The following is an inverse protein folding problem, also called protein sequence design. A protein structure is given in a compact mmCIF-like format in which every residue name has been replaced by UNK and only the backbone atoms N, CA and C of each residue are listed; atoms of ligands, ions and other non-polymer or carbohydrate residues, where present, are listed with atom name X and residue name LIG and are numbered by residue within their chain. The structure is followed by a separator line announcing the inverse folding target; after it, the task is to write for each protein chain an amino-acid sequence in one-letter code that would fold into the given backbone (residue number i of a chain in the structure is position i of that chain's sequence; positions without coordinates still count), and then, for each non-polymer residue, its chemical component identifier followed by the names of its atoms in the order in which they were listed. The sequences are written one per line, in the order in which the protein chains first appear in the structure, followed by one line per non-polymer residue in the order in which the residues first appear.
data_IF_848671188766
#
_entry.id   IF_848671188766
#
_cell.length_a   1.000
_cell.length_b   1.000
_cell.length_c   1.000
_cell.angle_alpha   90.00
_cell.angle_beta   90.00
_cell.angle_gamma   90.00
#
_symmetry.space_group_name_H-M   'P 1'
#
loop_
_entity.id
_entity.type
_entity.pdbx_description
1 polymer ?
#
# COMPACT_ATOMS: atom_id res chain seq x y z
N UNK A 1 -36.48 -21.14 8.16
CA UNK A 1 -35.75 -21.23 6.78
C UNK A 1 -34.70 -20.62 5.86
N UNK A 2 -34.03 -21.69 5.05
CA UNK A 2 -32.82 -21.71 5.56
C UNK A 2 -31.92 -20.41 4.53
N UNK A 3 -31.69 -19.79 5.02
CA UNK A 3 -30.96 -18.34 4.70
C UNK A 3 -29.60 -18.76 4.04
N UNK A 4 -29.78 -19.68 2.48
CA UNK A 4 -28.35 -19.59 1.71
C UNK A 4 -27.24 -18.36 1.99
N UNK A 5 -26.46 -18.95 2.59
CA UNK A 5 -24.73 -17.81 2.84
C UNK A 5 -25.08 -17.65 0.99
N UNK A 6 -24.82 -16.54 0.74
CA UNK A 6 -24.12 -16.32 -0.24
C UNK A 6 -22.91 -16.08 -0.34
N UNK A 7 -22.36 -17.10 -0.78
CA UNK A 7 -20.50 -16.73 -0.51
C UNK A 7 -20.61 -16.34 -1.92
N UNK A 8 -19.60 -15.14 -1.76
CA UNK A 8 -18.33 -14.63 -2.59
C UNK A 8 -18.67 -14.72 -4.08
N UNK A 9 -19.12 -15.69 -4.63
CA UNK A 9 -19.25 -16.44 -6.37
C UNK A 9 -19.94 -15.58 -7.17
N UNK A 10 -21.00 -15.00 -6.63
CA UNK A 10 -22.38 -14.10 -7.86
C UNK A 10 -21.99 -13.79 -8.92
N UNK A 11 -20.67 -13.24 -9.48
CA UNK A 11 -20.63 -12.42 -10.77
C UNK A 11 -19.35 -13.08 -11.17
N UNK A 12 -17.91 -13.67 -10.81
CA UNK A 12 -17.13 -14.65 -11.05
C UNK A 12 -18.07 -15.61 -11.59
N UNK A 13 -19.29 -16.07 -12.19
CA UNK A 13 -20.08 -16.95 -12.02
C UNK A 13 -19.80 -17.50 -13.50
N UNK A 14 -19.74 -16.90 -14.47
CA UNK A 14 -18.95 -17.28 -16.00
C UNK A 14 -17.31 -17.64 -15.42
N UNK A 15 -17.34 -19.11 -15.35
CA UNK A 15 -16.34 -19.71 -15.24
C UNK A 15 -15.48 -19.48 -16.59
N UNK A 16 -15.74 -18.96 -17.43
CA UNK A 16 -14.85 -18.07 -18.61
C UNK A 16 -14.32 -16.95 -17.52
N UNK A 17 -14.87 -15.75 -17.45
CA UNK A 17 -14.49 -14.57 -16.38
C UNK A 17 -13.43 -14.86 -15.71
N UNK A 18 -13.84 -15.19 -14.67
CA UNK A 18 -12.76 -16.51 -13.83
C UNK A 18 -11.00 -16.69 -14.55
N UNK A 19 -11.48 -17.66 -15.64
CA UNK A 19 -10.40 -18.41 -16.52
C UNK A 19 -9.69 -17.17 -16.79
N UNK A 20 -10.67 -16.40 -17.35
CA UNK A 20 -9.54 -15.17 -18.38
C UNK A 20 -8.87 -14.46 -17.52
N UNK A 21 -9.36 -14.14 -16.04
CA UNK A 21 -9.07 -13.22 -15.07
C UNK A 21 -7.14 -13.80 -14.37
N UNK A 22 -8.00 -15.51 -14.16
CA UNK A 22 -6.18 -15.83 -14.17
C UNK A 22 -5.13 -15.95 -15.01
N UNK A 23 -5.56 -16.20 -16.63
CA UNK A 23 -4.81 -16.41 -17.33
C UNK A 23 -3.92 -14.80 -17.62
N UNK A 24 -4.90 -13.87 -17.19
CA UNK A 24 -4.36 -12.90 -17.63
C UNK A 24 -3.53 -12.51 -16.35
N UNK A 25 -3.04 -12.67 -15.44
CA UNK A 25 -2.55 -12.82 -14.08
C UNK A 25 -0.89 -13.69 -14.04
N UNK A 26 -1.98 -14.85 -14.71
CA UNK A 26 -0.12 -15.91 -15.07
C UNK A 26 -0.03 -15.42 -16.62
N UNK A 27 0.23 -14.84 -17.15
CA UNK A 27 0.20 -14.24 -18.33
C UNK A 27 1.54 -12.88 -17.89
N UNK A 28 1.12 -11.87 -17.48
CA UNK A 28 1.80 -10.49 -16.25
C UNK A 28 2.92 -11.14 -15.24
N UNK A 29 2.85 -12.46 -14.48
CA UNK A 29 3.54 -13.01 -14.16
C UNK A 29 4.83 -13.92 -14.84
N UNK A 30 4.44 -14.26 -16.08
CA UNK A 30 5.41 -15.13 -16.73
C UNK A 30 6.35 -13.42 -17.63
N UNK A 31 6.19 -12.39 -17.82
CA UNK A 31 6.52 -11.32 -18.26
C UNK A 31 7.40 -10.75 -17.22
N UNK A 32 6.55 -10.77 -15.79
CA UNK A 32 8.07 -10.44 -14.58
C UNK A 32 8.86 -11.27 -14.47
N UNK A 33 8.61 -12.52 -14.60
CA UNK A 33 10.14 -13.86 -14.48
C UNK A 33 10.72 -13.49 -15.72
N UNK A 34 10.64 -13.22 -17.06
CA UNK A 34 11.13 -12.45 -17.50
C UNK A 34 12.11 -11.49 -17.59
N UNK A 35 11.45 -10.61 -16.82
CA UNK A 35 12.19 -9.03 -15.98
C UNK A 35 12.82 -9.68 -15.11
N UNK A 36 12.84 -10.89 -14.00
CA UNK A 36 13.13 -11.27 -12.95
C UNK A 36 14.80 -11.75 -13.60
N UNK A 37 15.13 -12.24 -14.68
CA UNK A 37 15.41 -13.69 -15.33
C UNK A 37 16.55 -12.18 -15.54
N UNK A 38 16.48 -11.38 -16.46
CA UNK A 38 17.09 -10.48 -16.99
C UNK A 38 17.58 -9.78 -15.75
N UNK A 39 17.17 -9.85 -14.57
CA UNK A 39 18.09 -8.38 -13.71
C UNK A 39 18.85 -9.78 -12.83
N UNK A 40 18.60 -11.24 -12.62
CA UNK A 40 19.39 -11.84 -11.93
C UNK A 40 20.64 -12.31 -12.37
N UNK A 41 20.46 -12.51 -14.15
CA UNK A 41 21.43 -12.74 -14.89
C UNK A 41 22.72 -11.71 -15.15
N UNK A 42 22.02 -10.07 -14.99
CA UNK A 42 22.65 -9.19 -15.90
C UNK A 42 22.96 -8.21 -14.65
N UNK A 43 22.44 -8.32 -13.59
CA UNK A 43 22.82 -7.39 -12.22
C UNK A 43 21.80 -6.31 -12.45
N UNK A 44 22.24 -5.30 -11.72
CA UNK A 44 21.88 -3.55 -12.07
C UNK A 44 22.39 -2.98 -13.43
N UNK A 45 22.78 -3.68 -14.29
CA UNK A 45 22.89 -3.20 -15.14
C UNK A 45 21.93 -3.28 -16.35
N UNK A 46 21.10 -4.12 -16.28
CA UNK A 46 19.52 -4.33 -16.48
C UNK A 46 18.63 -3.01 -16.50
N UNK A 47 19.28 -2.00 -15.54
CA UNK A 47 18.45 -0.55 -15.40
C UNK A 47 19.19 0.27 -15.78
N UNK A 48 18.57 1.09 -16.04
CA UNK A 48 18.95 2.99 -16.44
C UNK A 48 19.77 3.50 -15.31
N UNK A 49 19.51 2.98 -13.79
CA UNK A 49 20.54 3.11 -12.68
C UNK A 49 22.28 3.59 -13.47
N UNK A 50 22.23 4.58 -12.57
CA UNK A 50 23.90 5.53 -12.89
C UNK A 50 24.22 5.61 -11.11
N UNK A 51 25.43 5.64 -11.28
CA UNK A 51 25.91 6.31 -9.70
C UNK A 51 25.80 7.43 -9.88
N UNK A 52 24.88 8.57 -10.44
CA UNK A 52 24.47 9.73 -9.95
C UNK A 52 22.98 9.76 -9.57
N UNK A 53 21.94 8.60 -10.13
CA UNK A 53 20.90 8.65 -10.27
C UNK A 53 21.34 6.61 -9.50
N UNK A 54 21.13 6.62 -8.36
CA UNK A 54 21.09 5.18 -7.71
C UNK A 54 19.79 4.66 -7.40
N UNK A 55 18.43 5.21 -7.03
CA UNK A 55 17.63 4.84 -7.14
C UNK A 55 16.26 5.46 -7.96
N UNK A 56 15.60 4.72 -8.52
CA UNK A 56 14.92 5.06 -9.38
C UNK A 56 13.45 4.35 -8.94
N UNK A 57 12.67 3.35 -10.08
CA UNK A 57 11.20 3.62 -10.48
C UNK A 57 11.16 1.59 -8.92
N UNK A 58 11.91 1.23 -8.68
CA UNK A 58 11.40 0.28 -7.91
C UNK A 58 11.87 0.91 -6.35
N UNK A 59 12.77 1.45 -6.09
CA UNK A 59 12.14 2.18 -4.73
C UNK A 59 11.25 3.08 -4.70
N UNK A 60 10.59 4.21 -5.86
CA UNK A 60 9.38 4.66 -5.89
C UNK A 60 7.85 3.41 -5.77
N UNK A 61 7.98 2.15 -6.38
CA UNK A 61 7.61 1.22 -5.94
C UNK A 61 7.13 0.88 -4.85
N UNK A 62 8.45 0.68 -3.72
CA UNK A 62 8.53 0.23 -3.03
C UNK A 62 7.86 1.08 -1.71
N UNK A 63 8.04 2.40 -1.84
CA UNK A 63 7.20 3.52 -1.01
C UNK A 63 6.46 3.76 -1.32
N UNK A 64 5.75 3.72 -2.26
CA UNK A 64 4.41 3.39 -3.24
C UNK A 64 3.56 2.53 -2.03
N UNK A 65 3.94 0.93 -2.20
CA UNK A 65 3.60 -0.22 -1.79
C UNK A 65 3.41 -0.27 -0.31
N UNK A 66 4.51 0.39 0.29
CA UNK A 66 4.54 0.41 2.17
C UNK A 66 3.68 1.51 2.55
N UNK A 67 3.30 2.45 1.52
CA UNK A 67 2.56 3.82 1.67
C UNK A 67 0.81 3.09 1.54
N UNK A 68 0.55 2.16 0.72
CA UNK A 68 -0.99 1.58 0.44
C UNK A 68 -0.75 0.57 1.72
N UNK A 69 0.29 -0.06 2.29
CA UNK A 69 0.09 -0.56 3.29
C UNK A 69 -0.28 -0.02 4.95
N UNK A 70 0.41 1.25 4.66
CA UNK A 70 0.35 1.81 5.99
C UNK A 70 -1.55 2.31 5.61
N UNK A 71 -2.31 3.30 4.76
CA UNK A 71 -3.10 3.84 4.93
C UNK A 71 -4.49 2.37 5.07
N UNK A 72 -3.85 1.63 4.59
CA UNK A 72 -5.08 0.26 4.56
C UNK A 72 -4.95 0.07 6.08
N UNK A 73 -3.62 -0.41 6.71
CA UNK A 73 -3.90 -0.72 8.44
C UNK A 73 -4.60 0.45 9.28
N UNK A 74 -4.51 1.71 8.97
CA UNK A 74 -5.18 2.79 9.93
C UNK A 74 -6.53 2.61 9.16
N UNK A 75 -6.81 2.50 8.12
CA UNK A 75 -8.24 1.99 8.18
C UNK A 75 -8.84 1.26 8.84
N UNK A 76 -8.02 -0.29 8.93
CA UNK A 76 -8.50 -0.76 10.30
C UNK A 76 -8.49 -0.46 11.49
N UNK A 77 -7.47 0.11 12.05
CA UNK A 77 -7.50 0.86 13.57
C UNK A 77 -8.89 1.76 13.72
N UNK A 78 -8.86 2.38 12.43
CA UNK A 78 -10.31 3.00 12.77
C UNK A 78 -11.55 1.97 13.02
N UNK A 79 -11.53 0.72 12.90
CA UNK A 79 -12.34 -0.14 12.98
C UNK A 79 -12.24 -0.43 14.64
N UNK A 80 -10.87 -0.95 14.86
CA UNK A 80 -10.78 -2.11 15.66
C UNK A 80 -9.93 -1.19 16.91
N UNK A 81 -9.74 -0.47 16.89
CA UNK A 81 -9.42 0.47 18.08
C UNK A 81 -10.26 1.52 18.06
N UNK A 82 -10.43 2.63 17.27
CA UNK A 82 -11.23 3.88 17.70
C UNK A 82 -12.86 3.93 17.72
N UNK A 83 -13.46 2.04 17.08
CA UNK A 83 -14.13 1.55 17.11
C UNK A 83 -15.21 2.51 16.39
N UNK A 84 -14.96 2.97 15.17
CA UNK A 84 -15.68 3.67 14.11
C UNK A 84 -16.99 3.05 13.97
N UNK A 85 -18.05 3.45 13.65
CA UNK A 85 -19.19 2.95 13.18
C UNK A 85 -19.18 2.56 11.58
N UNK A 86 -19.39 1.35 11.45
CA UNK A 86 -19.47 0.81 10.02
C UNK A 86 -17.90 0.06 9.69
N UNK A 87 -16.86 0.89 10.03
CA UNK A 87 -15.89 0.32 9.76
C UNK A 87 -15.12 -1.07 10.01
N UNK A 88 -16.21 -2.13 10.85
CA UNK A 88 -15.88 -3.30 10.79
C UNK A 88 -16.15 -4.04 9.36
N UNK A 89 -16.85 -3.25 8.43
CA UNK A 89 -17.25 -4.11 6.98
C UNK A 89 -15.85 -4.38 6.32
N UNK A 90 -14.91 -3.73 6.74
CA UNK A 90 -13.98 -3.39 5.91
C UNK A 90 -12.27 -3.42 6.56
N UNK A 91 -12.79 -4.15 7.94
CA UNK A 91 -11.43 -4.38 8.28
C UNK A 91 -10.55 -5.19 8.31
N UNK A 92 -10.84 -6.44 7.94
CA UNK A 92 -10.34 -7.51 7.74
C UNK A 92 -9.54 -7.63 5.95
N UNK A 93 -10.43 -6.91 5.46
CA UNK A 93 -9.90 -6.58 4.07
C UNK A 93 -9.19 -5.58 4.00
N UNK A 94 -9.06 -4.40 4.52
CA UNK A 94 -7.87 -3.29 4.84
C UNK A 94 -6.75 -3.87 5.33
N UNK A 95 -6.87 -5.12 6.60
CA UNK A 95 -5.56 -6.06 7.29
C UNK A 95 -5.01 -6.39 6.23
N UNK A 96 -5.50 -7.48 5.26
CA UNK A 96 -5.15 -8.18 4.36
C UNK A 96 -4.59 -7.64 2.88
N UNK A 97 -5.17 -6.14 2.40
CA UNK A 97 -4.23 -5.57 1.66
C UNK A 97 -3.01 -4.91 2.45
N UNK A 98 -3.27 -4.61 3.47
CA UNK A 98 -2.10 -4.24 4.16
C UNK A 98 -0.63 -4.89 4.10
N UNK A 99 -1.22 -6.46 4.60
CA UNK A 99 -0.31 -7.63 3.82
C UNK A 99 0.53 -8.11 3.08
N UNK A 100 -0.38 -7.88 1.64
CA UNK A 100 -0.24 -8.00 0.43
C UNK A 100 0.60 -7.11 -0.24
N UNK A 101 0.07 -5.83 0.21
CA UNK A 101 0.96 -4.41 -0.40
C UNK A 101 2.08 -4.74 0.72
N UNK A 102 2.27 -4.90 1.68
CA UNK A 102 4.06 -5.20 1.90
C UNK A 102 4.64 -6.04 1.26
N UNK A 103 3.89 -7.71 1.59
CA UNK A 103 4.75 -8.72 0.56
C UNK A 103 5.54 -7.60 -0.78
N UNK A 104 4.34 -6.99 -1.38
CA UNK A 104 4.55 -6.60 -2.81
C UNK A 104 5.62 -5.29 -2.57
N UNK A 105 5.72 -4.77 -1.75
CA UNK A 105 6.67 -3.37 -1.50
C UNK A 105 7.91 -4.26 -1.12
N UNK A 106 8.52 -5.51 -0.26
CA UNK A 106 9.45 -5.90 0.26
C UNK A 106 9.54 -6.64 -1.01
N UNK A 107 9.22 -6.96 -2.21
CA UNK A 107 9.52 -8.09 -3.48
C UNK A 107 10.39 -6.79 -4.14
N UNK A 108 9.86 -5.65 -3.97
CA UNK A 108 10.84 -4.23 -4.65
C UNK A 108 11.91 -3.83 -4.18
N UNK A 109 12.21 -4.07 -2.24
CA UNK A 109 13.25 -3.87 -2.10
C UNK A 109 14.44 -5.20 -2.21
N UNK A 110 13.93 -5.78 -2.56
CA UNK A 110 14.61 -7.51 -3.11
C UNK A 110 15.31 -6.81 -4.30
N UNK A 111 14.47 -7.05 -5.12
CA UNK A 111 15.08 -6.78 -6.56
C UNK A 111 15.65 -5.21 -7.09
N UNK A 112 16.05 -4.40 -5.68
CA UNK A 112 17.20 -3.13 -5.94
C UNK A 112 18.07 -3.74 -5.36
N UNK A 113 18.20 -4.80 -4.77
CA UNK A 113 19.66 -4.96 -4.32
C UNK A 113 20.16 -5.30 -4.82
N UNK A 114 22.14 -4.69 -5.05
CA UNK A 114 22.90 -5.21 -5.53
C UNK A 114 23.24 -6.66 -5.41
N UNK A 115 23.04 -6.62 -4.23
CA UNK A 115 23.53 -8.38 -3.84
C UNK A 115 22.40 -9.03 -3.22
N UNK A 116 21.21 -9.66 -3.98
CA UNK A 116 19.85 -10.52 -3.36
C UNK A 116 20.59 -11.05 -2.13
N UNK A 117 21.69 -12.19 -2.26
CA UNK A 117 22.05 -12.95 -1.45
C UNK A 117 22.27 -12.54 -0.40
N UNK A 118 22.57 -11.49 0.38
CA UNK A 118 22.76 -10.58 1.39
C UNK A 118 21.86 -10.55 2.06
N UNK A 119 20.43 -10.41 1.64
CA UNK A 119 19.24 -10.17 2.22
C UNK A 119 19.34 -9.89 4.29
N UNK A 120 19.51 -10.94 4.62
CA UNK A 120 19.69 -11.46 5.81
C UNK A 120 20.81 -10.91 6.59
N UNK A 121 22.06 -10.14 6.25
CA UNK A 121 22.55 -9.53 6.92
C UNK A 121 22.30 -8.30 7.73
N UNK A 122 21.21 -7.29 7.14
CA UNK A 122 20.73 -5.70 8.31
C UNK A 122 20.22 -6.99 9.49
N UNK A 123 19.50 -8.39 9.11
CA UNK A 123 19.14 -8.75 11.03
C UNK A 123 20.67 -9.55 11.61
N UNK A 124 21.62 -9.69 11.21
CA UNK A 124 22.44 -10.03 11.81
C UNK A 124 23.34 -9.16 12.36
N UNK A 125 23.61 -8.24 11.40
CA UNK A 125 24.97 -7.04 11.47
C UNK A 125 24.12 -5.26 11.30
N UNK A 126 23.37 -5.00 12.62
CA UNK A 126 22.60 -4.02 12.61
C UNK A 126 23.57 -2.93 12.81
N UNK A 127 23.07 -2.12 12.05
CA UNK A 127 23.83 -0.61 11.93
C UNK A 127 23.29 0.33 12.90
N UNK A 128 23.25 0.93 13.95
CA UNK A 128 22.23 1.52 15.15
C UNK A 128 22.32 2.87 14.28
N UNK A 129 23.12 3.51 13.56
CA UNK A 129 23.47 4.91 13.33
C UNK A 129 22.84 5.44 11.99
N UNK A 130 21.89 3.85 10.97
CA UNK A 130 21.60 3.74 10.13
C UNK A 130 20.34 4.20 10.04
N UNK A 131 19.33 4.70 9.23
CA UNK A 131 17.75 4.57 9.78
C UNK A 131 17.20 3.31 8.78
N UNK A 132 17.95 3.25 7.16
CA UNK A 132 17.47 1.75 6.48
C UNK A 132 17.35 0.53 7.75
N UNK A 133 18.58 0.67 8.38
CA UNK A 133 18.99 -0.70 9.19
C UNK A 133 17.66 -0.72 10.46
N UNK A 134 17.33 0.34 10.87
CA UNK A 134 16.05 0.41 11.37
C UNK A 134 14.98 0.17 10.93
N UNK A 135 14.05 0.63 9.63
CA UNK A 135 13.44 0.25 8.84
C UNK A 135 13.18 -1.15 8.61
N UNK A 136 14.40 -2.16 8.19
CA UNK A 136 14.30 -3.04 7.98
C UNK A 136 13.53 -4.12 9.20
N UNK A 137 13.94 -3.94 9.91
CA UNK A 137 13.38 -4.31 11.83
C UNK A 137 12.00 -3.95 11.69
N UNK A 138 11.37 -2.54 11.73
CA UNK A 138 10.64 -2.38 11.74
C UNK A 138 9.22 -3.02 10.45
N UNK A 139 9.66 -3.21 9.15
CA UNK A 139 8.82 -3.90 8.06
C UNK A 139 8.63 -5.27 9.26
N UNK A 140 10.01 -6.03 8.94
CA UNK A 140 9.53 -7.20 9.80
C UNK A 140 8.85 -7.38 10.91
N UNK A 141 8.57 -6.79 12.13
CA UNK A 141 8.17 -6.69 12.94
C UNK A 141 6.63 -6.18 12.64
N UNK A 142 5.98 -5.39 11.71
CA UNK A 142 5.23 -4.91 11.38
C UNK A 142 4.24 -5.55 10.90
N UNK A 143 4.82 -6.61 9.33
CA UNK A 143 4.17 -7.78 9.16
C UNK A 143 3.34 -8.86 10.50
N UNK A 144 4.11 -9.25 11.01
CA UNK A 144 4.20 -9.95 12.07
C UNK A 144 2.41 -9.54 12.80
N UNK A 145 2.55 -8.10 13.52
CA UNK A 145 1.67 -7.57 13.81
C UNK A 145 0.14 -6.96 12.95
N UNK A 146 0.83 -7.33 11.60
CA UNK A 146 -0.69 -6.87 10.89
C UNK A 146 -0.89 -8.31 11.12
N UNK A 147 -0.12 -9.88 10.62
CA UNK A 147 -0.68 -10.90 10.12
C UNK A 147 -1.48 -11.49 11.78
N UNK A 148 -0.72 -11.04 12.82
CA UNK A 148 -1.52 -11.22 14.16
C UNK A 148 -2.89 -10.20 14.02
N UNK A 149 -2.89 -9.21 13.97
CA UNK A 149 -4.54 -9.11 13.50
C UNK A 149 -4.93 -9.60 12.90
N UNK A 150 -5.08 -9.77 11.95
CA UNK A 150 -5.63 -10.70 10.80
C UNK A 150 -6.28 -11.85 11.17
N UNK A 151 -5.22 -12.93 11.64
CA UNK A 151 -5.42 -14.04 12.62
C UNK A 151 -6.69 -13.62 13.99
N UNK A 152 -6.43 -13.31 14.95
CA UNK A 152 -7.72 -12.69 15.84
C UNK A 152 -8.53 -12.49 15.23
N UNK A 153 -8.92 -11.51 14.43
CA UNK A 153 -10.11 -10.86 13.52
C UNK A 153 -10.70 -12.07 13.03
N UNK A 154 -9.86 -12.98 12.60
CA UNK A 154 -10.74 -14.10 11.23
C UNK A 154 -10.60 -15.73 11.83
N UNK A 155 -10.08 -15.86 13.63
CA UNK A 155 -10.14 -16.91 14.47
C UNK A 155 -11.50 -17.77 14.63
N UNK A 156 -12.38 -17.03 14.79
CA UNK A 156 -13.92 -17.17 14.85
C UNK A 156 -14.46 -18.12 13.32
N UNK A 157 -14.18 -17.29 12.49
CA UNK A 157 -14.93 -17.62 11.24
C UNK A 157 -13.51 -18.70 10.16
N UNK A 158 -12.65 -18.73 10.85
CA UNK A 158 -11.49 -20.24 10.42
C UNK A 158 -11.77 -21.94 10.98
N UNK A 159 -12.35 -21.28 12.69
CA UNK A 159 -12.93 -22.80 12.79
C UNK A 159 -14.15 -22.81 12.09
N UNK A 160 -14.89 -22.10 12.06
CA UNK A 160 -16.65 -22.49 11.58
C UNK A 160 -16.21 -23.21 10.18
N UNK A 161 -15.61 -22.41 9.35
CA UNK A 161 -15.33 -23.25 8.00
C UNK A 161 -14.52 -24.04 7.94
N UNK A 162 -13.56 -24.39 8.41
CA UNK A 162 -12.58 -25.70 8.99
C UNK A 162 -13.37 -27.04 9.10
N UNK A 163 -14.87 -26.49 10.19
CA UNK A 163 -15.53 -27.61 10.12
C UNK A 163 -16.79 -28.14 9.12
N UNK A 164 -17.18 -26.82 8.44
CA UNK A 164 -18.13 -26.84 7.64
C UNK A 164 -17.75 -27.19 5.98
N UNK A 165 -16.90 -26.50 5.93
CA UNK A 165 -16.48 -27.30 4.27
C UNK A 165 -15.47 -28.11 4.04
N UNK A 166 -15.28 -29.00 2.94
CA UNK A 166 -14.28 -29.84 3.01
C UNK A 166 -13.91 -29.90 1.60
N UNK A 167 -11.91 -30.11 1.84
CA UNK A 167 -11.25 -30.34 0.52
C UNK A 167 -10.08 -28.59 0.89
N UNK A 168 -9.52 -28.43 0.23
CA UNK A 168 -8.55 -27.01 0.28
C UNK A 168 -8.75 -26.01 1.32
N UNK A 169 -10.25 -25.33 0.98
CA UNK A 169 -10.20 -24.45 1.78
C UNK A 169 -10.24 -24.49 3.30
N UNK A 170 -11.54 -25.60 3.81
CA UNK A 170 -11.21 -26.07 5.07
C UNK A 170 -10.43 -26.46 5.49
N UNK A 171 -9.22 -27.52 5.08
CA UNK A 171 -7.94 -27.72 5.22
C UNK A 171 -7.18 -26.78 5.37
N UNK A 172 -6.89 -25.67 4.74
CA UNK A 172 -6.49 -24.30 4.88
C UNK A 172 -6.40 -23.90 6.10
N UNK A 173 -8.26 -23.44 6.18
CA UNK A 173 -8.80 -22.96 7.34
C UNK A 173 -8.36 -23.74 8.82
N UNK A 174 -8.34 -24.83 8.69
CA UNK A 174 -8.09 -25.93 9.80
C UNK A 174 -6.58 -25.86 10.38
N UNK A 175 -5.55 -25.57 9.26
CA UNK A 175 -3.88 -25.26 9.93
C UNK A 175 -4.25 -23.53 10.25
N UNK A 176 -4.80 -22.67 9.54
CA UNK A 176 -4.34 -21.70 9.86
C UNK A 176 -5.24 -21.12 11.47
N UNK A 177 -6.06 -22.17 12.00
CA UNK A 177 -6.39 -22.10 13.32
C UNK A 177 -5.49 -21.85 14.61
N UNK A 178 -4.29 -23.05 14.09
CA UNK A 178 -2.85 -22.75 14.85
C UNK A 178 -3.38 -23.79 16.10
N UNK A 179 -4.22 -24.68 16.12
CA UNK A 179 -5.05 -25.73 16.74
C UNK A 179 -5.84 -24.93 18.07
N UNK A 180 -5.98 -23.57 17.78
CA UNK A 180 -7.18 -22.64 18.49
C UNK A 180 -8.67 -23.22 18.01
N UNK A 181 -8.97 -23.88 18.65
CA UNK A 181 -10.49 -24.46 18.42
C UNK A 181 -11.70 -23.65 19.12
N UNK A 182 -10.79 -23.61 20.15
CA UNK A 182 -12.44 -22.87 21.80
C UNK A 182 -12.85 -22.08 21.29
N UNK A 183 -13.93 -21.85 20.72
CA UNK A 183 -14.88 -20.50 20.44
C UNK A 183 -16.27 -20.08 21.30
N UNK A 184 -15.71 -20.56 22.73
CA UNK A 184 -16.63 -19.99 23.79
C UNK A 184 -15.92 -18.05 24.17
N UNK A 185 -17.39 -17.57 24.86
CA UNK A 185 -17.13 -16.26 24.70
C UNK A 185 -16.06 -15.49 25.51
N UNK A 186 -15.43 -16.14 26.76
CA UNK A 186 -13.94 -15.97 27.21
C UNK A 186 -12.96 -16.36 26.16
N UNK A 187 -12.75 -17.13 25.36
CA UNK A 187 -11.44 -17.16 24.46
C UNK A 187 -12.10 -15.84 23.45
N UNK A 188 -13.80 -15.80 23.08
CA UNK A 188 -13.40 -14.86 21.85
C UNK A 188 -13.56 -13.37 22.34
N UNK A 189 -13.42 -13.21 23.89
CA UNK A 189 -13.03 -11.54 24.21
C UNK A 189 -11.48 -11.75 24.42
N UNK A 190 -10.80 -13.00 24.63
CA UNK A 190 -9.48 -12.97 24.24
C UNK A 190 -8.76 -12.73 23.24
N UNK A 191 -9.45 -12.58 22.02
CA UNK A 191 -9.68 -12.75 20.42
C UNK A 191 -9.35 -11.51 20.57
N UNK A 192 -10.84 -10.79 21.08
CA UNK A 192 -10.90 -9.03 20.62
C UNK A 192 -9.95 -8.62 21.78
N UNK A 193 -9.13 -8.92 22.38
CA UNK A 193 -8.28 -8.12 23.73
C UNK A 193 -7.37 -8.24 22.82
N UNK A 194 -6.80 -9.08 22.40
CA UNK A 194 -5.17 -9.19 21.53
C UNK A 194 -5.58 -8.48 20.30
N UNK A 195 -6.68 -8.53 19.43
CA UNK A 195 -6.80 -7.40 18.30
C UNK A 195 -6.51 -6.00 18.95
N UNK A 196 -6.83 -5.42 19.98
CA UNK A 196 -7.12 -4.35 20.54
C UNK A 196 -5.85 -4.02 20.17
N UNK A 197 -5.56 -4.71 21.33
CA UNK A 197 -3.56 -4.40 21.60
C UNK A 197 -2.73 -4.47 20.87
N UNK A 198 -2.84 -5.43 19.57
CA UNK A 198 -1.88 -5.42 18.83
C UNK A 198 -2.05 -4.06 17.81
N UNK A 199 -3.45 -3.81 17.45
CA UNK A 199 -3.82 -2.51 16.92
C UNK A 199 -3.31 -1.17 17.66
N UNK A 200 -3.09 -1.17 18.65
CA UNK A 200 -2.78 0.00 19.52
C UNK A 200 -1.18 -0.30 19.37
N UNK A 201 -0.61 -1.10 19.40
CA UNK A 201 1.09 -1.59 19.15
C UNK A 201 1.33 -1.24 17.84
N UNK A 202 0.62 -1.54 16.97
CA UNK A 202 0.63 -1.20 15.66
C UNK A 202 0.48 -0.31 14.74
N UNK A 203 0.12 1.18 15.55
CA UNK A 203 -0.16 2.73 15.49
C UNK A 203 1.13 3.39 15.29
N UNK A 204 1.71 3.03 16.72
CA UNK A 204 2.95 3.94 16.51
C UNK A 204 4.06 3.35 15.97
N UNK A 205 4.22 1.68 15.46
CA UNK A 205 5.26 0.76 14.54
C UNK A 205 5.21 1.47 13.08
N UNK A 206 3.22 1.74 12.69
CA UNK A 206 3.15 1.74 11.54
C UNK A 206 3.47 3.19 10.87
N UNK A 207 2.91 4.32 12.09
CA UNK A 207 3.06 5.89 11.84
C UNK A 207 4.89 6.29 12.18
N UNK A 208 5.45 5.64 12.90
CA UNK A 208 6.51 6.27 13.58
C UNK A 208 8.03 5.68 12.75
N UNK A 209 7.83 4.26 12.99
CA UNK A 209 8.88 3.06 12.13
C UNK A 209 8.79 3.10 10.57
N UNK A 210 7.86 2.52 10.43
CA UNK A 210 7.51 1.79 8.98
C UNK A 210 7.38 3.72 8.36
N UNK A 211 6.63 4.41 8.41
CA UNK A 211 5.61 5.07 7.03
C UNK A 211 6.33 6.43 7.38
N UNK A 212 6.46 6.96 9.14
CA UNK A 212 7.34 7.95 9.30
C UNK A 212 9.18 7.55 9.35
N UNK A 213 9.55 6.19 8.94
CA UNK A 213 10.63 5.85 9.31
C UNK A 213 11.38 6.20 7.41
N UNK A 214 9.70 5.34 6.70
CA UNK A 214 10.17 6.16 5.40
C UNK A 214 10.58 7.42 4.71
N UNK A 215 10.17 8.32 5.35
CA UNK A 215 10.25 9.76 5.30
C UNK A 215 11.37 9.76 5.90
N UNK A 216 11.78 9.11 6.93
CA UNK A 216 13.06 10.03 7.55
C UNK A 216 14.24 9.18 7.00
N UNK A 217 14.40 8.05 5.91
CA UNK A 217 15.14 7.84 5.17
C UNK A 217 15.80 8.83 4.25
N UNK A 218 14.68 9.22 3.82
CA UNK A 218 14.83 10.89 2.72
C UNK A 218 15.37 11.87 3.95
N UNK A 219 14.77 12.14 4.76
CA UNK A 219 14.78 13.54 5.91
C UNK A 219 16.33 13.45 6.14
N UNK A 220 16.63 12.09 6.14
CA UNK A 220 17.88 12.73 7.13
C UNK A 220 19.42 12.66 6.18
N UNK A 221 18.89 13.11 5.22
CA UNK A 221 20.23 12.82 3.82
C UNK A 221 20.46 13.84 3.77
N UNK A 222 21.48 14.60 4.20
CA UNK A 222 21.71 16.00 4.55
C UNK A 222 22.25 16.34 2.96
N UNK A 223 22.75 15.89 2.46
CA UNK A 223 23.73 15.82 0.76
C UNK A 223 22.82 15.91 0.14
N UNK A 224 21.62 16.19 0.23
CA UNK A 224 20.00 16.50 -0.89
C UNK A 224 19.29 17.46 -0.35
N UNK A 225 19.32 18.36 -0.91
CA UNK A 225 18.93 19.40 0.10
C UNK A 225 17.19 19.60 -0.37
N UNK A 226 16.39 18.78 -0.93
CA UNK A 226 15.07 18.85 -1.15
C UNK A 226 14.72 17.56 -0.07
N UNK A 227 15.51 16.57 0.08
CA UNK A 227 15.36 15.49 1.26
C UNK A 227 15.12 15.96 2.19
N UNK A 228 15.98 16.49 2.83
CA UNK A 228 16.61 17.09 4.04
C UNK A 228 15.83 17.80 5.02
N UNK A 229 14.59 17.48 5.06
CA UNK A 229 12.85 18.88 5.73
C UNK A 229 12.61 17.63 6.56
N UNK A 230 12.18 18.80 8.01
CA UNK A 230 11.69 17.49 8.90
C UNK A 230 10.17 17.61 8.51
N UNK A 231 9.46 18.12 7.72
CA UNK A 231 8.36 17.87 7.04
C UNK A 231 8.02 16.39 6.39
N UNK A 232 9.23 15.53 5.75
CA UNK A 232 8.86 14.50 4.97
C UNK A 232 8.16 13.22 5.61
N UNK A 233 8.66 13.05 7.22
CA UNK A 233 7.96 11.75 7.67
C UNK A 233 6.78 11.88 7.75
N UNK A 234 6.30 13.38 8.04
CA UNK A 234 4.77 13.90 7.98
C UNK A 234 4.01 13.68 6.61
N UNK A 235 5.02 14.13 5.45
CA UNK A 235 4.36 13.91 4.53
C UNK A 235 4.05 12.42 3.85
N UNK A 236 4.89 11.67 4.37
CA UNK A 236 4.77 10.08 4.06
C UNK A 236 3.85 9.48 4.70
N UNK A 237 3.80 9.92 6.49
CA UNK A 237 2.34 9.37 7.43
C UNK A 237 1.35 10.02 6.31
N UNK A 238 0.68 10.98 5.75
CA UNK A 238 -0.19 11.35 4.96
C UNK A 238 -0.67 11.03 3.70
N UNK A 239 0.36 10.96 3.24
CA UNK A 239 0.40 10.29 1.83
C UNK A 239 -0.08 9.21 1.92
N UNK A 240 0.51 8.26 2.66
CA UNK A 240 0.12 6.75 2.84
C UNK A 240 -1.30 6.90 3.64
N UNK A 241 -1.64 7.41 4.21
CA UNK A 241 -3.14 6.99 4.33
C UNK A 241 -4.31 7.80 3.26
N UNK A 242 -3.68 8.72 2.74
CA UNK A 242 -4.48 8.96 1.20
C UNK A 242 -4.61 7.82 0.45
N UNK A 243 -3.40 6.94 0.45
CA UNK A 243 -3.10 6.43 -1.09
C UNK A 243 -4.44 4.90 -0.50
N UNK A 244 -3.85 4.30 0.74
CA UNK A 244 -4.42 3.30 1.51
C UNK A 244 -5.81 3.80 1.83
N UNK A 245 -6.58 4.71 1.68
CA UNK A 245 -8.26 4.65 1.67
C UNK A 245 -8.73 4.97 0.44
N UNK A 246 -7.95 5.51 -0.49
CA UNK A 246 -8.02 5.45 -2.33
C UNK A 246 -8.32 3.95 -2.25
N UNK A 247 -7.21 2.81 -1.99
CA UNK A 247 -7.14 1.50 -2.42
C UNK A 247 -8.64 0.97 -2.00
N UNK A 248 -9.10 1.03 -0.38
CA UNK A 248 -9.74 0.22 0.06
C UNK A 248 -11.07 0.85 -0.59
N UNK A 249 -10.86 1.87 -0.64
CA UNK A 249 -12.55 2.28 -0.80
C UNK A 249 -13.01 1.78 -2.75
N UNK A 250 -11.62 2.03 -3.32
CA UNK A 250 -11.67 1.71 -4.88
C UNK A 250 -12.38 -0.23 -4.56
N UNK A 251 -11.93 -0.88 -3.55
CA UNK A 251 -11.92 -2.48 -3.55
C UNK A 251 -13.28 -2.53 -2.94
N UNK A 252 -14.09 -1.86 -2.00
CA UNK A 252 -14.66 -1.94 -1.50
C UNK A 252 -16.47 -1.75 -2.69
N UNK A 253 -16.02 -0.92 -3.51
CA UNK A 253 -17.23 -0.23 -4.45
C UNK A 253 -17.03 -2.06 -5.77
N UNK A 254 -15.64 -1.93 -6.19
CA UNK A 254 -15.13 -3.03 -7.11
C UNK A 254 -15.83 -4.79 -6.46
N UNK A 255 -15.69 -4.70 -5.48
CA UNK A 255 -16.30 -5.85 -4.48
C UNK A 255 -17.60 -5.86 -4.48
N UNK A 256 -18.45 -4.82 -4.49
CA UNK A 256 -20.06 -4.73 -4.64
C UNK A 256 -20.33 -4.50 -6.01
N UNK A 257 -19.47 -4.60 -7.00
CA UNK A 257 -19.70 -4.66 -8.37
C UNK A 257 -19.88 -6.04 -9.04
N UNK A 258 -18.59 -6.29 -8.52
CA UNK A 258 -18.66 -8.23 -8.56
C UNK A 258 -19.98 -9.22 -7.69
N UNK A 259 -20.34 -8.37 -6.96
CA UNK A 259 -21.41 -8.73 -6.06
C UNK A 259 -21.08 -9.89 -4.70
N UNK A 260 -20.21 -9.26 -4.36
CA UNK A 260 -19.60 -10.34 -3.38
C UNK A 260 -19.62 -9.58 -1.96
N UNK A 261 -20.54 -8.58 -1.96
CA UNK A 261 -21.26 -7.72 -1.06
C UNK A 261 -22.06 -6.64 -1.21
N UNK A 262 -22.80 -6.50 -0.04
CA UNK A 262 -23.79 -5.08 -0.33
C UNK A 262 -23.03 -3.79 0.10
N UNK A 263 -23.89 -3.26 -0.60
CA UNK A 263 -23.22 -1.65 -0.68
C UNK A 263 -23.85 -0.90 0.56
N UNK A 264 -22.77 -0.09 1.96
CA UNK A 264 -23.69 0.98 2.00
C UNK A 264 -23.53 2.38 2.01
N UNK A 265 -24.18 2.71 1.21
CA UNK A 265 -24.02 4.39 1.04
C UNK A 265 -23.94 5.51 2.22
N UNK A 266 -24.25 4.72 3.17
CA UNK A 266 -23.40 6.28 4.70
C UNK A 266 -21.98 5.42 4.54
N UNK A 267 -21.61 4.26 4.88
CA UNK A 267 -20.20 3.88 5.12
C UNK A 267 -19.69 4.52 4.01
N UNK A 268 -19.95 4.44 2.60
CA UNK A 268 -19.37 4.95 1.16
C UNK A 268 -19.12 6.53 1.75
N UNK A 269 -20.00 7.39 2.02
CA UNK A 269 -20.01 8.34 1.98
C UNK A 269 -19.02 9.43 3.30
N UNK A 270 -18.89 8.26 4.45
CA UNK A 270 -18.16 8.43 5.90
C UNK A 270 -16.74 8.43 5.07
N UNK A 271 -16.47 7.01 4.67
CA UNK A 271 -14.95 7.29 3.94
C UNK A 271 -14.70 7.92 2.81
N UNK A 272 -15.20 8.50 2.39
CA UNK A 272 -15.37 9.62 0.58
C UNK A 272 -14.67 10.91 0.77
N UNK A 273 -15.48 11.50 2.05
CA UNK A 273 -15.33 12.75 3.53
C UNK A 273 -13.96 12.38 4.02
N UNK A 274 -13.81 11.37 4.42
CA UNK A 274 -12.47 11.44 5.51
C UNK A 274 -11.40 11.57 3.91
N UNK A 275 -11.60 10.55 3.06
CA UNK A 275 -10.47 10.12 1.81
C UNK A 275 -10.39 11.91 1.23
N UNK A 276 -11.63 13.03 1.12
CA UNK A 276 -11.29 14.20 0.72
C UNK A 276 -10.22 14.77 1.89
N UNK A 277 -10.76 14.75 2.74
CA UNK A 277 -10.25 15.25 4.34
C UNK A 277 -8.00 15.58 3.83
N UNK A 278 -8.19 14.22 4.14
CA UNK A 278 -6.52 13.89 3.76
C UNK A 278 -6.02 14.07 2.55
N UNK A 279 -6.76 14.40 1.61
CA UNK A 279 -6.33 14.60 -0.12
C UNK A 279 -5.64 16.04 0.02
N UNK A 280 -6.79 17.02 0.68
CA UNK A 280 -6.52 18.22 0.92
C UNK A 280 -5.32 18.65 1.70
N UNK A 281 -5.15 17.71 2.97
CA UNK A 281 -4.02 18.13 4.07
C UNK A 281 -2.60 17.33 3.28
N UNK A 282 -2.66 16.30 2.68
CA UNK A 282 -1.46 15.48 1.93
C UNK A 282 -0.66 17.36 0.68
N UNK A 283 -1.83 17.49 0.04
CA UNK A 283 -2.03 18.91 -1.35
C UNK A 283 -1.48 19.60 -0.48
N UNK A 284 -1.66 19.60 0.95
CA UNK A 284 -1.31 21.21 1.99
C UNK A 284 0.01 21.15 2.37
N UNK A 285 0.51 19.99 2.66
CA UNK A 285 1.89 20.05 3.23
C UNK A 285 2.57 20.18 1.85
N UNK A 286 2.25 19.30 0.75
CA UNK A 286 3.01 19.33 -0.32
C UNK A 286 3.79 20.55 -0.78
N UNK A 287 2.61 21.61 -0.37
CA UNK A 287 2.63 22.96 -1.12
C UNK A 287 3.62 23.48 -0.42
N UNK A 288 2.84 23.55 1.09
CA UNK A 288 4.30 24.03 2.36
C UNK A 288 5.83 24.23 1.60
N UNK A 289 6.05 22.86 1.82
CA UNK A 289 7.15 22.15 1.04
C UNK A 289 8.18 22.15 0.08
N UNK A 290 7.19 22.93 -1.00
CA UNK A 290 7.58 23.95 -2.00
C UNK A 290 7.34 25.27 -2.15
N UNK A 291 6.81 25.98 -1.00
CA UNK A 291 6.73 27.02 -0.70
C UNK A 291 8.13 27.43 0.51
N UNK A 292 8.49 26.22 0.78
CA UNK A 292 9.72 26.40 1.92
C UNK A 292 10.75 26.33 1.09
N UNK A 293 11.16 25.29 0.45
CA UNK A 293 12.11 25.19 -0.87
C UNK A 293 12.22 26.55 -1.96
N UNK A 294 11.59 26.91 -2.26
CA UNK A 294 11.41 27.83 -2.91
C UNK A 294 12.05 29.38 -2.66
N UNK A 295 11.77 29.49 -1.67
CA UNK A 295 11.72 30.93 -0.56
C UNK A 295 13.24 30.60 0.08
N UNK A 296 13.65 29.37 0.19
CA UNK A 296 15.05 29.09 0.72
C UNK A 296 15.78 29.69 0.06
N UNK A 297 15.96 29.93 -1.04
CA UNK A 297 16.64 30.35 -2.24
C UNK A 297 17.82 29.69 -2.25
N UNK A 298 18.33 28.40 -1.81
CA UNK A 298 18.86 26.95 -2.31
C UNK A 298 19.28 27.24 -3.12
N UNK A 299 20.49 26.78 -4.04
CA UNK A 299 20.65 26.50 -5.39
C UNK A 299 19.73 24.86 -5.49
N UNK A 300 20.25 24.20 -4.81
CA UNK A 300 19.68 22.38 -4.62
C UNK A 300 18.11 22.55 -4.98
N UNK A 301 17.60 22.78 -3.94
CA UNK A 301 16.40 23.25 -3.97
C UNK A 301 15.51 24.06 -5.05
N UNK A 302 15.82 25.01 -5.18
CA UNK A 302 15.47 25.80 -6.12
C UNK A 302 15.55 24.81 -7.28
N UNK A 303 16.35 24.62 -7.84
CA UNK A 303 16.83 23.67 -9.44
C UNK A 303 16.09 22.35 -8.85
N UNK A 304 15.77 21.45 -7.35
CA UNK A 304 15.14 20.02 -7.97
C UNK A 304 13.91 20.52 -8.26
N UNK A 305 13.49 21.59 -7.10
CA UNK A 305 11.63 22.34 -7.75
C UNK A 305 11.35 22.41 -8.94
N UNK A 306 12.40 22.90 -9.68
CA UNK A 306 11.92 23.59 -11.28
C UNK A 306 12.37 22.11 -11.97
N UNK A 307 13.19 20.90 -11.61
CA UNK A 307 12.80 19.72 -11.96
C UNK A 307 11.88 19.56 -12.08
N UNK A 308 11.09 19.28 -10.76
CA UNK A 308 9.68 18.30 -11.10
C UNK A 308 8.30 19.58 -11.19
N UNK A 309 8.92 20.58 -11.25
CA UNK A 309 7.34 21.84 -11.79
C UNK A 309 7.54 22.17 -13.75
N UNK A 310 8.68 22.22 -13.90
CA UNK A 310 9.11 22.67 -15.36
C UNK A 310 10.38 22.13 -16.13
N UNK A 311 10.99 21.51 -15.55
CA UNK A 311 11.69 20.22 -16.04
C UNK A 311 11.32 18.76 -16.53
N UNK A 312 12.34 17.88 -16.62
CA UNK A 312 11.72 16.48 -16.95
C UNK A 312 10.70 16.03 -16.56
N UNK A 313 10.63 16.15 -14.75
CA UNK A 313 9.63 15.45 -14.27
C UNK A 313 8.25 16.36 -14.44
N UNK A 314 7.79 17.26 -15.14
CA UNK A 314 6.56 18.01 -15.23
C UNK A 314 5.45 17.32 -15.45
N UNK A 315 5.40 16.31 -16.23
CA UNK A 315 4.49 15.66 -16.36
C UNK A 315 4.03 14.61 -15.23
N UNK A 316 5.04 14.12 -14.45
CA UNK A 316 4.92 13.23 -13.05
C UNK A 316 4.15 14.60 -12.05
N UNK A 317 4.63 15.65 -11.54
CA UNK A 317 3.93 16.64 -11.36
C UNK A 317 2.39 17.12 -11.41
N UNK A 318 2.21 17.45 -12.49
CA UNK A 318 1.15 18.37 -12.96
C UNK A 318 -0.04 17.27 -13.40
N UNK A 319 0.29 16.11 -14.23
CA UNK A 319 -0.58 15.45 -14.91
C UNK A 319 -1.19 14.45 -13.25
N UNK A 320 0.11 13.81 -13.24
CA UNK A 320 -0.16 12.74 -12.75
C UNK A 320 -0.40 12.95 -11.10
N UNK A 321 0.80 13.31 -10.37
CA UNK A 321 0.46 13.75 -8.50
C UNK A 321 -0.14 14.84 -8.69
N UNK A 322 -0.44 15.85 -9.17
CA UNK A 322 -1.33 17.14 -8.78
C UNK A 322 -3.02 16.84 -9.88
N UNK A 323 -2.98 16.86 -11.09
CA UNK A 323 -4.16 16.47 -11.87
C UNK A 323 -5.22 15.11 -11.03
N UNK A 324 -4.14 13.62 -10.52
CA UNK A 324 -4.79 12.38 -10.75
C UNK A 324 -4.85 12.46 -9.51
N UNK A 325 -3.67 12.98 -8.71
CA UNK A 325 -3.80 12.60 -7.24
C UNK A 325 -4.68 14.05 -6.35
N UNK A 326 -4.75 15.14 -6.78
CA UNK A 326 -5.45 15.87 -6.54
C UNK A 326 -6.62 16.30 -6.55
N UNK A 327 -6.44 16.98 -7.77
CA UNK A 327 -7.56 18.13 -8.50
C UNK A 327 -8.99 17.02 -8.75
N UNK A 328 -8.50 15.59 -9.28
CA UNK A 328 -9.35 15.10 -10.10
C UNK A 328 -10.42 14.35 -8.78
N UNK A 329 -9.67 13.62 -7.72
CA UNK A 329 -10.98 13.01 -6.52
C UNK A 329 -11.33 14.20 -5.80
N UNK A 330 -10.64 15.94 -5.75
CA UNK A 330 -11.43 16.55 -5.28
C UNK A 330 -12.47 17.12 -6.39
N UNK A 331 -12.75 16.59 -7.25
CA UNK A 331 -13.72 17.32 -7.96
C UNK A 331 -14.58 16.04 -8.00
N UNK A 332 -14.71 15.09 -8.46
CA UNK A 332 -15.14 13.89 -8.59
C UNK A 332 -15.83 13.62 -6.88
N UNK A 333 -15.40 14.05 -5.73
CA UNK A 333 -15.85 14.17 -4.47
C UNK A 333 -16.48 15.60 -3.93
N UNK A 334 -16.59 16.32 -4.55
CA UNK A 334 -17.04 17.72 -4.56
C UNK A 334 -18.25 18.15 -3.86
N UNK A 335 -19.25 17.39 -4.07
CA UNK A 335 -20.58 17.39 -4.09
C UNK A 335 -20.99 15.91 -2.98
N UNK A 336 -21.57 16.19 -1.95
CA UNK A 336 -22.01 14.88 -0.96
C UNK A 336 -23.07 14.18 -1.32
N UNK A 337 -23.87 14.43 -2.45
CA UNK A 337 -24.21 13.09 -3.07
C UNK A 337 -23.77 12.40 -4.09
N UNK A 338 -22.55 13.06 -4.55
CA UNK A 338 -21.75 11.99 -5.55
C UNK A 338 -20.92 11.29 -4.75
N UNK A 339 -20.46 11.84 -3.05
CA UNK A 339 -19.86 10.72 -2.20
C UNK A 339 -20.57 9.63 -1.98
N UNK A 340 -21.89 9.58 -2.44
CA UNK A 340 -22.92 8.02 -2.20
C UNK A 340 -23.00 7.61 -3.15
N UNK A 341 -22.45 8.01 -4.45
CA UNK A 341 -22.13 7.52 -5.28
C UNK A 341 -20.94 6.40 -5.89
N UNK A 342 -21.34 4.75 -6.09
CA UNK A 342 -20.05 3.96 -5.92
C UNK A 342 -19.40 4.45 -7.34
N UNK A 343 -19.48 5.11 -8.86
CA UNK A 343 -19.08 5.05 -9.27
C UNK A 343 -17.79 6.59 -9.35
N UNK A 344 -18.11 7.44 -8.90
CA UNK A 344 -17.63 8.62 -8.32
C UNK A 344 -16.37 8.10 -7.03
N UNK A 345 -16.68 7.30 -6.07
CA UNK A 345 -15.68 6.76 -5.52
C UNK A 345 -14.96 5.87 -5.77
N UNK A 346 -15.33 5.03 -6.83
CA UNK A 346 -14.18 4.40 -7.37
C UNK A 346 -13.07 5.20 -8.29
N UNK A 347 -14.06 6.01 -9.22
CA UNK A 347 -13.10 6.97 -10.23
C UNK A 347 -12.05 7.44 -9.23
N UNK A 348 -12.63 8.75 -8.27
CA UNK A 348 -12.06 8.73 -7.23
C UNK A 348 -10.80 8.32 -6.87
N UNK A 349 -11.21 6.85 -6.07
CA UNK A 349 -10.14 5.89 -5.71
C UNK A 349 -8.88 5.73 -6.19
N UNK A 350 -9.27 5.59 -7.99
CA UNK A 350 -8.10 4.72 -8.75
C UNK A 350 -7.67 6.11 -9.28
N UNK A 351 -8.33 6.96 -9.51
CA UNK A 351 -6.97 8.53 -9.52
C UNK A 351 -6.61 8.66 -8.63
N UNK A 352 -6.65 8.72 -7.34
CA UNK A 352 -5.65 8.81 -6.32
C UNK A 352 -4.46 7.62 -6.24
N UNK A 353 -4.96 6.22 -6.82
CA UNK A 353 -3.83 4.94 -6.53
C UNK A 353 -3.41 5.46 -7.97
N UNK A 354 -3.20 6.23 -8.65
CA UNK A 354 -2.75 6.45 -10.03
C UNK A 354 -1.70 7.56 -9.66
N UNK A 355 -2.49 8.35 -8.96
CA UNK A 355 -1.54 10.06 -8.85
C UNK A 355 -0.46 10.23 -8.10
N UNK A 356 -0.27 9.02 -6.62
CA UNK A 356 0.27 9.02 -5.71
C UNK A 356 1.56 8.43 -5.92
N UNK A 357 1.32 7.51 -7.40
CA UNK A 357 3.04 7.23 -8.16
C UNK A 357 4.02 7.96 -8.82
N UNK A 358 3.04 9.01 -9.33
CA UNK A 358 3.44 10.55 -9.83
C UNK A 358 4.46 11.04 -7.96
N UNK A 359 3.40 11.59 -6.73
CA UNK A 359 4.18 11.80 -6.01
C UNK A 359 5.41 10.76 -5.81
N UNK A 360 5.66 9.82 -5.30
CA UNK A 360 6.73 8.86 -5.37
C UNK A 360 7.93 9.15 -6.08
N UNK A 361 7.12 9.24 -7.65
CA UNK A 361 8.63 9.55 -8.38
C UNK A 361 8.99 10.84 -8.22
N UNK A 362 8.16 11.59 -8.06
CA UNK A 362 8.77 13.38 -7.91
C UNK A 362 9.31 13.04 -6.13
N UNK A 363 9.12 12.17 -5.67
CA UNK A 363 10.37 12.19 -4.18
C UNK A 363 11.35 11.32 -4.54
N UNK A 364 11.65 10.73 -5.41
CA UNK A 364 12.66 9.96 -5.49
C UNK A 364 13.56 10.43 -6.66
N UNK A 365 13.34 10.89 -8.00
CA UNK A 365 14.01 10.96 -9.28
C UNK A 365 14.49 12.36 -8.95
N UNK A 366 14.10 13.15 -8.98
CA UNK A 366 14.08 14.65 -9.11
C UNK A 366 15.49 15.31 -8.11
N UNK A 367 15.20 14.63 -7.11
CA UNK A 367 16.24 14.77 -5.73
C UNK A 367 17.87 14.42 -6.39
N UNK A 368 17.91 13.36 -6.99
CA UNK A 368 19.12 12.76 -7.46
C UNK A 368 19.50 13.67 -9.14
N UNK A 369 19.27 13.54 -9.81
CA UNK A 369 18.99 14.59 -10.99
C UNK A 369 20.29 15.57 -11.02
N UNK A 370 20.07 16.61 -9.67
CA UNK A 370 20.61 17.09 -9.59
C UNK A 370 22.21 16.85 -9.02
N UNK A 371 23.59 17.13 -9.42
CA UNK A 371 24.34 16.31 -8.76
C UNK A 371 24.56 17.30 -6.99
N UNK A 372 25.01 16.19 -6.20
CA UNK A 372 25.55 16.51 -5.12
C UNK A 372 26.77 17.56 -4.51
N UNK A 373 27.52 17.43 -5.39
CA UNK A 373 29.15 18.23 -6.11
C UNK A 373 29.17 19.12 -7.18
N UNK A 374 29.07 20.54 -6.67
CA UNK A 374 29.37 21.25 -7.89
C UNK A 374 29.89 21.06 -9.27
N UNK A 375 29.93 20.67 -10.10
CA UNK A 375 30.73 20.30 -11.65
C UNK A 375 30.50 19.38 -11.82
N UNK A 376 29.91 18.43 -11.43
CA UNK A 376 29.80 17.02 -11.97
C UNK A 376 28.38 17.18 -12.92
N UNK A 377 28.19 16.36 -13.96
CA UNK A 377 27.29 16.06 -14.58
C UNK A 377 25.69 16.41 -14.23
N UNK A 378 24.98 16.58 -14.30
CA UNK A 378 23.33 15.96 -14.38
C UNK A 378 23.28 14.61 -14.46
N UNK A 379 22.68 14.17 -13.39
CA UNK A 379 21.48 12.66 -13.77
C UNK A 379 20.49 12.79 -15.01
N UNK A 380 20.57 11.89 -15.47
CA UNK A 380 19.46 11.34 -16.27
C UNK A 380 18.78 9.81 -15.57
N UNK A 381 17.49 9.78 -15.52
CA UNK A 381 16.54 8.67 -14.91
C UNK A 381 15.26 8.48 -15.88
N UNK A 382 15.46 7.36 -17.06
CA UNK A 382 14.29 6.87 -17.24
C UNK A 382 13.87 5.50 -17.13
N UNK A 383 13.28 4.64 -16.52
CA UNK A 383 12.97 3.03 -16.19
C UNK A 383 13.20 2.58 -17.56
N UNK A 384 13.96 1.60 -17.70
CA UNK A 384 14.18 0.51 -18.48
C UNK A 384 13.01 -0.37 -18.90
N UNK A 385 13.22 -1.22 -19.62
CA UNK A 385 12.04 -2.26 -20.49
C UNK A 385 12.57 -3.31 -19.24
N UNK A 386 13.43 -4.32 -18.82
CA UNK A 386 13.55 -4.97 -17.71
C UNK A 386 12.82 -4.19 -16.30
N UNK A 387 12.70 -2.93 -16.08
CA UNK A 387 12.46 -2.43 -14.71
C UNK A 387 10.96 -2.51 -14.77
N UNK A 388 9.98 -2.10 -15.90
CA UNK A 388 8.97 -2.64 -16.39
C UNK A 388 8.63 -4.20 -16.20
N UNK A 389 9.25 -4.81 -16.88
CA UNK A 389 8.56 -5.97 -17.12
C UNK A 389 8.02 -6.79 -15.71
N UNK A 390 9.01 -6.53 -14.88
CA UNK A 390 9.63 -7.26 -13.39
C UNK A 390 8.10 -6.55 -12.34
N UNK A 391 8.50 -5.24 -12.90
CA UNK A 391 7.31 -4.16 -11.85
C UNK A 391 6.56 -5.05 -11.78
N UNK A 392 5.46 -4.78 -13.67
CA UNK A 392 3.93 -5.91 -13.29
C UNK A 392 3.89 -7.37 -13.30
N UNK A 393 5.07 -7.60 -12.83
CA UNK A 393 4.71 -9.21 -12.42
C UNK A 393 4.82 -9.06 -11.09
N UNK A 394 5.65 -8.16 -10.39
CA UNK A 394 5.22 -7.96 -8.91
C UNK A 394 3.70 -7.45 -8.26
N UNK A 395 3.30 -6.32 -9.39
CA UNK A 395 2.64 -6.42 -9.22
C UNK A 395 1.25 -7.31 -9.64
N UNK A 396 1.28 -7.97 -10.35
CA UNK A 396 0.24 -9.05 -10.69
C UNK A 396 0.50 -9.74 -9.71
N UNK A 397 1.67 -10.52 -8.84
CA UNK A 397 2.12 -11.35 -7.64
C UNK A 397 0.99 -10.88 -6.49
N UNK A 398 0.69 -9.39 -6.32
CA UNK A 398 -0.17 -9.01 -5.19
C UNK A 398 -1.11 -8.81 -5.46
N UNK A 399 -1.77 -8.87 -7.11
CA UNK A 399 -2.96 -9.06 -7.63
C UNK A 399 -3.44 -10.27 -6.96
N UNK A 400 -2.42 -11.39 -7.53
CA UNK A 400 -3.12 -12.77 -7.08
C UNK A 400 -3.14 -13.35 -6.16
N UNK A 401 -2.19 -12.60 -5.09
CA UNK A 401 -2.10 -13.12 -3.80
C UNK A 401 -3.32 -12.33 -3.06
N UNK A 402 -3.65 -10.96 -3.24
CA UNK A 402 -5.31 -10.71 -3.40
C UNK A 402 -6.57 -11.69 -3.36
N UNK A 403 -6.19 -11.71 -4.68
CA UNK A 403 -7.84 -12.65 -5.17
C UNK A 403 -7.51 -14.04 -4.84
N UNK A 404 -6.50 -15.12 -4.58
CA UNK A 404 -6.48 -16.32 -4.02
C UNK A 404 -7.01 -16.01 -2.55
N UNK A 405 -6.43 -14.62 -1.64
CA UNK A 405 -6.52 -14.52 -0.37
C UNK A 405 -8.54 -14.41 -0.46
N UNK A 406 -8.86 -13.52 -0.91
CA UNK A 406 -10.14 -13.31 -0.85
C UNK A 406 -11.07 -14.58 -0.96
N UNK A 407 -10.81 -15.96 -1.70
CA UNK A 407 -11.22 -16.94 -2.09
C UNK A 407 -11.16 -18.14 -1.12
N UNK A 408 -10.11 -17.86 -0.51
CA UNK A 408 -9.74 -19.13 0.49
C UNK A 408 -9.57 -18.50 2.15
N UNK A 409 -9.67 -16.77 2.39
CA UNK A 409 -9.72 -16.56 3.74
C UNK A 409 -11.06 -16.10 4.22
N UNK A 410 -11.37 -15.98 5.43
CA UNK A 410 -12.93 -15.04 5.22
C UNK A 410 -12.78 -13.89 5.87
N UNK A 411 -12.26 -12.86 4.80
CA UNK A 411 -12.44 -11.92 4.89
C UNK A 411 -13.41 -10.73 4.64
N UNK A 412 -14.71 -11.17 4.85
CA UNK A 412 -15.94 -11.09 5.46
C UNK A 412 -16.25 -11.09 6.41
N UNK A 413 -17.14 -10.56 7.34
CA UNK A 413 -17.15 -10.54 8.64
C UNK A 413 -18.65 -11.84 8.61
N UNK A 414 -18.85 -12.81 8.85
CA UNK A 414 -20.04 -13.23 8.94
C UNK A 414 -20.68 -12.20 10.14
N UNK A 415 -22.40 -12.03 9.45
CA UNK A 415 -22.67 -10.59 10.06
C UNK A 415 -22.99 -11.41 11.90
N UNK A 416 -22.75 -10.85 13.20
CA UNK A 416 -22.76 -11.08 14.15
C UNK A 416 -24.40 -10.86 14.09
N UNK A 417 -25.12 -11.90 14.71
CA UNK A 417 -26.56 -11.94 14.87
C UNK A 417 -26.30 -11.12 16.05
N UNK A 418 -26.45 -10.11 15.93
CA UNK A 418 -26.91 -9.26 17.51
C UNK A 418 -28.69 -9.95 17.40
N UNK A 419 -28.73 -10.81 18.08
CA UNK A 419 -30.19 -10.63 18.88
C UNK A 419 -30.37 -9.82 20.32
#
# INVERSE_FOLDING_TARGET
MATKTHTVTGRLRGNRLRIVWYALLVALLAIGAYGGYLRVTEGLRSTNLTSAVPWGAWVAFYIYFVGLSAGAFLVSTLSNVFEVEGMHEIEREALFVAIVSMIVALTFVLVDLGRMDRLWHPFAWRQPLSVLSWEVHAYALYVVVLSGELYFSMRRDLVARSEAEDGLRGRLAGLLTLGRTDTSDEALETDRTWLKRLGIVGIPLAIVFVHGGTGNLFAVAAARSYWFSALFPVIFITSAVVSGMALIALLYVLRSWLGSRTLDRALLERMAALFVGFVVLDASLKVLEAFVGLYSLHPGDVETWLTIATGEMWWSFWLVMVGLGWIAPLVLLHRREWRRRPTFVAAAGTSVVIGVIGTRFNIVVPAQIEPALYGLPTGYYVPSTPEWLLSLGIVALGVLLFTIGTELLPLVPRGETHD
#
